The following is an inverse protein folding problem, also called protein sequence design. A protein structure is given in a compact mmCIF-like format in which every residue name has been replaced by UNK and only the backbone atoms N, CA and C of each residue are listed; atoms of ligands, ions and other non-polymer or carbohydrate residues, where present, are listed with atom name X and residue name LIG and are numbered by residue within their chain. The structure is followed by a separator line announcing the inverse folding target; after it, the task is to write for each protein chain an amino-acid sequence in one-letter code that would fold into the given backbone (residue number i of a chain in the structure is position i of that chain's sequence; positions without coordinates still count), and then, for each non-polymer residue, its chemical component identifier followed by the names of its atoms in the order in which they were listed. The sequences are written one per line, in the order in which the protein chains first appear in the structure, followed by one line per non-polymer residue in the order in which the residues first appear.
data_IF_319148292115
#
_entry.id   IF_319148292115
#
_cell.length_a   1.000
_cell.length_b   1.000
_cell.length_c   1.000
_cell.angle_alpha   90.00
_cell.angle_beta   90.00
_cell.angle_gamma   90.00
#
_symmetry.space_group_name_H-M   'P 1'
#
loop_
_entity.id
_entity.type
_entity.pdbx_description
1 polymer ?
#
# COMPACT_ATOMS: atom_id res chain seq x y z
N UNK A 1 -4.43 12.70 10.52
CA UNK A 1 -4.18 11.23 11.02
C UNK A 1 -3.61 10.74 9.73
N UNK A 2 -3.03 9.27 10.11
CA UNK A 2 -2.74 8.05 9.36
C UNK A 2 -3.24 7.12 9.02
N UNK A 3 -3.91 6.87 7.82
CA UNK A 3 -4.66 5.67 7.14
C UNK A 3 -3.76 4.76 6.39
N UNK A 4 -3.92 3.55 6.88
CA UNK A 4 -3.15 2.32 6.38
C UNK A 4 -4.46 1.35 5.65
N UNK A 5 -4.11 0.76 4.59
CA UNK A 5 -4.58 -0.09 3.49
C UNK A 5 -4.09 -0.90 3.53
N UNK A 6 -4.83 -2.73 3.07
CA UNK A 6 -4.49 -3.57 2.85
C UNK A 6 -5.62 -4.32 1.64
N UNK A 7 -5.73 -5.64 0.89
CA UNK A 7 -5.96 -5.99 0.53
C UNK A 7 -6.58 -7.51 0.93
N UNK A 8 -8.06 -7.65 0.48
CA UNK A 8 -8.37 -9.32 0.84
C UNK A 8 -7.66 -10.03 0.49
N UNK A 9 -7.57 -11.13 0.41
CA UNK A 9 -7.33 -12.80 -0.05
C UNK A 9 -7.80 -12.43 -1.68
N UNK A 10 -6.49 -12.48 -2.48
CA UNK A 10 -7.24 -13.19 -4.21
C UNK A 10 -5.90 -14.35 -4.39
N UNK A 11 -6.59 -14.69 -5.53
CA UNK A 11 -6.23 -15.75 -6.68
C UNK A 11 -6.25 -17.45 -5.94
N UNK A 12 -5.44 -18.22 -6.17
CA UNK A 12 -5.62 -19.54 -5.56
C UNK A 12 -4.00 -19.81 -5.29
N UNK A 13 -4.21 -20.93 -4.21
CA UNK A 13 -3.40 -21.32 -3.83
C UNK A 13 -1.83 -22.90 -4.51
N UNK A 14 -0.92 -23.52 -4.23
CA UNK A 14 -0.46 -24.33 -5.06
C UNK A 14 -1.54 -25.49 -5.32
N UNK A 15 -2.58 -25.70 -4.92
CA UNK A 15 -3.55 -26.49 -4.88
C UNK A 15 -5.26 -26.29 -5.73
N UNK A 16 -4.49 -25.10 -6.11
CA UNK A 16 -5.84 -24.60 -7.16
C UNK A 16 -6.39 -24.13 -6.05
N UNK A 17 -6.86 -23.92 -4.73
CA UNK A 17 -7.87 -23.76 -3.78
C UNK A 17 -8.07 -21.77 -3.83
N UNK A 18 -9.09 -21.29 -3.09
CA UNK A 18 -9.10 -20.36 -3.32
C UNK A 18 -7.92 -19.67 -2.45
N UNK A 19 -7.67 -18.83 -2.16
CA UNK A 19 -6.77 -18.08 -1.10
C UNK A 19 -7.59 -17.32 0.05
N UNK A 20 -6.89 -18.04 1.45
CA UNK A 20 -7.73 -17.28 2.47
C UNK A 20 -6.26 -16.18 3.30
N UNK A 21 -5.52 -15.95 2.45
CA UNK A 21 -4.03 -15.32 2.74
C UNK A 21 -3.57 -14.07 2.61
N UNK A 22 -3.72 -13.09 2.63
CA UNK A 22 -3.44 -11.60 1.92
C UNK A 22 -1.90 -11.22 2.69
N UNK A 23 -0.81 -11.19 2.35
CA UNK A 23 0.39 -10.63 3.51
C UNK A 23 0.04 -8.94 3.65
N UNK A 24 -0.60 -8.58 2.88
CA UNK A 24 -0.65 -6.95 2.84
C UNK A 24 -1.97 -6.56 4.14
N UNK A 25 -3.32 -7.91 4.40
CA UNK A 25 -4.12 -7.93 5.40
C UNK A 25 -3.84 -8.48 6.70
N UNK A 26 -3.06 -9.14 6.77
CA UNK A 26 -2.23 -9.89 7.77
C UNK A 26 -0.85 -8.68 8.89
N UNK A 27 -0.89 -7.88 7.46
CA UNK A 27 0.32 -6.89 8.18
C UNK A 27 -0.55 -6.23 9.02
N UNK A 28 -1.43 -5.25 8.33
CA UNK A 28 -2.64 -4.58 8.47
C UNK A 28 -3.13 -4.73 10.13
N UNK A 29 -4.04 -5.78 10.38
CA UNK A 29 -3.98 -5.90 11.16
C UNK A 29 -3.18 -6.41 12.41
N UNK A 30 -1.80 -6.45 12.09
CA UNK A 30 -1.04 -6.88 13.49
C UNK A 30 -0.86 -5.57 13.53
N UNK A 31 -0.39 -4.57 12.68
CA UNK A 31 -0.31 -2.92 12.93
C UNK A 31 -1.96 -2.42 14.09
N UNK A 32 -2.88 -2.68 13.44
CA UNK A 32 -3.89 -2.43 14.00
C UNK A 32 -3.85 -2.80 15.64
N UNK A 33 -3.60 -4.21 15.92
CA UNK A 33 -3.24 -4.62 17.24
C UNK A 33 -2.13 -3.74 18.15
N UNK A 34 -1.30 -3.33 17.75
CA UNK A 34 -0.34 -2.01 18.20
C UNK A 34 -0.70 -1.10 18.42
N UNK A 35 -1.08 -0.57 17.07
CA UNK A 35 -1.43 1.04 17.16
C UNK A 35 -2.51 1.27 17.35
N UNK A 36 -3.60 0.72 17.62
CA UNK A 36 -4.52 0.71 17.99
C UNK A 36 -5.21 1.88 17.50
N UNK A 37 -6.19 2.78 18.13
CA UNK A 37 -7.08 4.10 17.58
C UNK A 37 -6.22 4.81 17.17
N UNK A 38 -4.60 4.92 17.30
CA UNK A 38 -3.82 5.82 16.89
C UNK A 38 -3.87 6.24 14.97
N UNK A 39 -4.59 5.13 14.70
CA UNK A 39 -4.37 5.08 12.89
C UNK A 39 -5.77 4.66 12.92
N UNK A 40 -6.13 4.96 11.43
CA UNK A 40 -7.28 4.37 10.74
C UNK A 40 -7.03 3.22 9.65
N UNK A 41 -7.69 2.31 9.35
CA UNK A 41 -7.24 1.21 8.84
C UNK A 41 -8.63 0.51 7.84
N UNK A 42 -8.26 0.61 6.80
CA UNK A 42 -8.92 -0.34 5.87
C UNK A 42 -8.66 -1.65 5.08
N UNK A 43 -9.35 -2.46 4.63
CA UNK A 43 -8.92 -3.36 4.09
C UNK A 43 -10.44 -3.48 3.11
N UNK A 44 -9.33 -3.71 1.33
CA UNK A 44 -10.46 -3.22 0.41
C UNK A 44 -10.58 -4.78 -0.58
N UNK A 45 -11.44 -5.50 -1.16
CA UNK A 45 -11.45 -5.92 -1.86
C UNK A 45 -10.52 -6.48 -3.29
N UNK A 46 -10.33 -7.20 -3.80
CA UNK A 46 -9.43 -6.90 -4.73
C UNK A 46 -10.34 -7.13 -6.14
N UNK A 47 -10.95 -6.03 -6.64
CA UNK A 47 -11.99 -5.98 -7.39
C UNK A 47 -12.25 -4.30 -7.65
N UNK A 48 -12.86 -3.90 -8.32
CA UNK A 48 -13.22 -2.32 -9.27
C UNK A 48 -13.92 -1.38 -7.62
N UNK A 49 -14.75 -2.47 -7.35
CA UNK A 49 -15.45 -1.99 -5.55
C UNK A 49 -14.07 -1.44 -4.71
N UNK A 50 -12.90 -1.82 -5.19
CA UNK A 50 -11.56 -1.16 -4.03
C UNK A 50 -11.56 0.58 -3.89
N UNK A 51 -11.92 0.59 -5.67
CA UNK A 51 -12.19 2.63 -5.61
C UNK A 51 -13.41 3.43 -4.62
N UNK A 52 -14.66 3.09 -4.77
CA UNK A 52 -16.06 3.10 -3.82
C UNK A 52 -15.26 3.33 -2.48
N UNK A 53 -14.99 1.73 -1.90
CA UNK A 53 -14.11 1.82 -0.75
C UNK A 53 -13.53 2.20 0.12
N UNK A 54 -12.68 3.24 -1.27
CA UNK A 54 -11.44 4.08 -0.37
C UNK A 54 -12.05 5.14 -0.02
N UNK A 55 -12.91 5.70 -1.34
CA UNK A 55 -13.76 7.03 -1.23
C UNK A 55 -14.97 6.97 0.39
N UNK A 56 -15.68 6.37 0.37
CA UNK A 56 -16.24 6.16 1.51
C UNK A 56 -15.23 6.33 2.80
N UNK A 57 -13.88 5.59 2.99
CA UNK A 57 -12.83 5.73 4.05
C UNK A 57 -11.99 6.97 3.83
N UNK A 58 -12.30 7.34 2.89
CA UNK A 58 -11.43 8.78 2.86
C UNK A 58 -12.31 9.98 2.95
N UNK A 59 -13.19 9.93 2.91
CA UNK A 59 -14.68 11.01 2.43
C UNK A 59 -14.72 12.21 4.07
N UNK A 60 -14.58 13.92 3.78
CA UNK A 60 -15.00 14.16 4.53
C UNK A 60 -13.66 14.27 5.23
N UNK A 61 -12.48 14.07 5.45
CA UNK A 61 -11.42 13.93 6.32
C UNK A 61 -10.23 14.36 5.74
N UNK A 62 -9.10 15.32 6.27
CA UNK A 62 -7.71 15.37 5.90
C UNK A 62 -7.01 14.71 6.60
N UNK A 63 -6.63 13.82 5.44
CA UNK A 63 -4.98 12.70 6.06
C UNK A 63 -3.95 13.25 5.90
N UNK A 64 -2.82 13.04 7.12
CA UNK A 64 -1.43 13.57 7.07
C UNK A 64 -0.71 12.53 6.35
N UNK A 65 -0.95 11.10 5.95
CA UNK A 65 -0.51 10.44 5.28
C UNK A 65 -1.80 8.94 4.44
N UNK A 66 -1.48 8.91 3.78
CA UNK A 66 -2.39 7.56 3.20
C UNK A 66 -0.98 6.41 2.92
N UNK A 67 -1.06 5.28 3.77
CA UNK A 67 -0.12 4.26 3.22
C UNK A 67 -1.11 3.12 2.64
N UNK A 68 -0.57 2.56 1.50
CA UNK A 68 -1.71 1.46 0.62
C UNK A 68 -0.67 0.18 0.70
N UNK A 69 -1.21 -0.67 0.89
CA UNK A 69 -0.67 -1.58 0.74
C UNK A 69 -1.20 -2.68 0.01
N UNK A 70 -0.36 -3.74 -1.00
CA UNK A 70 -0.23 -4.58 -1.75
C UNK A 70 0.93 -5.67 -1.50
N UNK A 71 0.13 -7.17 -1.80
CA UNK A 71 0.98 -8.34 -1.85
C UNK A 71 1.71 -8.52 -3.07
N UNK A 72 2.82 -8.61 -3.18
CA UNK A 72 3.75 -8.81 -4.46
C UNK A 72 4.05 -10.39 -4.45
N UNK A 73 4.68 -11.05 -5.59
CA UNK A 73 4.82 -12.37 -5.73
C UNK A 73 5.76 -12.37 -4.91
N UNK A 74 6.48 -13.73 -4.97
CA UNK A 74 8.01 -13.89 -4.62
C UNK A 74 8.42 -13.65 -3.08
N UNK A 75 9.85 -14.20 -2.98
CA UNK A 75 10.21 -13.67 -1.87
C UNK A 75 11.63 -12.34 -2.02
N UNK A 76 11.10 -11.15 -3.13
CA UNK A 76 12.06 -10.15 -3.54
C UNK A 76 12.05 -9.02 -2.07
N UNK A 77 12.57 -8.09 -2.60
CA UNK A 77 12.38 -7.10 -1.13
C UNK A 77 11.12 -6.18 -1.06
N UNK A 78 11.07 -5.65 0.34
CA UNK A 78 9.45 -4.94 0.54
C UNK A 78 10.30 -3.42 -0.20
N UNK A 79 8.88 -3.28 -1.06
CA UNK A 79 9.33 -1.40 -1.47
C UNK A 79 8.13 -1.02 -1.92
N UNK A 80 8.68 0.60 -1.85
CA UNK A 80 7.78 1.69 -1.91
C UNK A 80 7.78 1.73 -3.82
N UNK A 81 6.73 2.14 -3.92
CA UNK A 81 6.46 2.18 -5.32
C UNK A 81 6.70 3.69 -5.72
N UNK A 82 7.22 4.40 -6.37
CA UNK A 82 7.55 6.06 -6.96
C UNK A 82 6.97 6.74 -7.24
N UNK A 83 5.55 5.83 -8.50
CA UNK A 83 4.72 6.57 -9.62
C UNK A 83 3.62 5.91 -9.05
N UNK A 84 2.64 5.69 -9.51
CA UNK A 84 1.58 5.53 -10.60
C UNK A 84 1.07 5.27 -11.53
N UNK A 85 0.79 4.97 -12.42
CA UNK A 85 0.27 5.20 -13.69
C UNK A 85 -1.57 5.49 -14.12
N UNK A 86 -1.79 6.17 -14.77
CA UNK A 86 -3.34 6.31 -14.59
C UNK A 86 -3.54 5.17 -15.70
N UNK A 87 -4.54 4.65 -15.31
CA UNK A 87 -5.29 3.15 -15.64
C UNK A 87 -5.70 3.15 -17.48
N UNK A 88 -5.95 4.44 -17.67
CA UNK A 88 -7.02 4.82 -18.92
C UNK A 88 -5.52 4.84 -20.11
N UNK A 89 -4.50 5.39 -19.52
CA UNK A 89 -3.19 5.40 -20.52
C UNK A 89 -2.56 4.00 -20.82
N UNK A 90 -2.97 3.78 -22.10
CA UNK A 90 -2.44 2.08 -22.11
C UNK A 90 -0.58 2.22 -22.80
N UNK A 91 -0.28 3.15 -22.97
CA UNK A 91 1.21 4.01 -22.56
C UNK A 91 1.94 4.18 -21.63
N UNK A 92 1.26 3.86 -20.41
CA UNK A 92 1.47 4.77 -19.16
C UNK A 92 2.80 6.07 -18.66
N UNK A 93 1.93 6.87 -19.64
CA UNK A 93 2.77 7.76 -19.71
C UNK A 93 2.57 8.93 -18.72
N UNK A 94 1.63 8.87 -18.18
CA UNK A 94 0.53 9.81 -17.16
C UNK A 94 1.24 9.59 -15.97
N UNK A 95 1.72 9.68 -15.32
CA UNK A 95 2.14 9.49 -13.64
C UNK A 95 1.66 10.28 -12.84
N UNK A 96 1.22 9.74 -11.52
CA UNK A 96 1.70 10.33 -10.22
C UNK A 96 2.25 10.17 -9.16
N UNK A 97 2.93 10.77 -9.01
CA UNK A 97 3.99 10.73 -7.71
C UNK A 97 3.51 11.71 -6.22
N UNK A 98 4.05 10.69 -5.23
CA UNK A 98 4.04 11.34 -3.85
C UNK A 98 4.58 12.26 -3.29
N UNK A 99 3.61 13.10 -2.42
CA UNK A 99 4.78 14.30 -1.99
C UNK A 99 6.00 14.00 -0.94
N UNK A 100 5.54 12.48 -0.85
CA UNK A 100 6.41 11.95 0.91
C UNK A 100 7.90 12.06 0.56
N UNK A 101 8.18 12.51 -0.21
CA UNK A 101 9.75 12.11 -0.46
C UNK A 101 10.29 10.45 -0.44
N UNK A 102 9.49 10.13 -1.50
CA UNK A 102 8.94 8.48 -1.65
C UNK A 102 11.12 7.91 -1.76
N UNK A 103 11.50 8.43 -2.20
CA UNK A 103 13.24 8.29 -2.70
C UNK A 103 13.78 8.61 -0.51
N UNK A 104 14.13 9.21 -0.27
CA UNK A 104 14.49 9.88 1.10
C UNK A 104 13.51 8.44 2.04
N UNK A 105 12.43 8.40 2.13
CA UNK A 105 11.80 7.18 2.93
C UNK A 105 12.45 6.06 2.59
N UNK A 106 12.24 5.63 1.39
CA UNK A 106 13.37 4.24 0.90
C UNK A 106 14.33 4.29 1.91
N UNK A 107 15.37 5.10 1.27
CA UNK A 107 16.48 5.00 1.67
C UNK A 107 16.62 5.08 3.34
N UNK A 108 15.92 5.95 4.22
CA UNK A 108 16.01 6.02 5.45
C UNK A 108 14.96 4.56 6.23
N UNK A 109 14.43 3.98 5.41
CA UNK A 109 13.57 2.53 5.40
C UNK A 109 14.48 1.61 5.65
N UNK A 110 15.61 1.47 5.01
CA UNK A 110 16.64 0.45 4.49
C UNK A 110 15.40 -0.66 3.47
N UNK A 111 14.55 0.20 2.53
CA UNK A 111 13.41 -0.64 1.61
C UNK A 111 14.10 -0.30 -0.18
N UNK A 112 13.77 -1.07 -1.05
CA UNK A 112 13.60 -0.60 -2.09
C UNK A 112 12.47 0.17 -2.77
N UNK A 113 13.11 1.11 -3.36
CA UNK A 113 12.31 1.56 -4.64
C UNK A 113 12.17 1.60 -6.01
N UNK A 114 10.66 1.51 -6.80
CA UNK A 114 10.78 0.67 -7.88
C UNK A 114 9.44 1.83 -8.93
N UNK A 115 9.71 1.93 -10.22
CA UNK A 115 8.62 2.51 -10.61
C UNK A 115 7.45 1.08 -11.63
N UNK A 116 7.71 -0.01 -11.49
CA UNK A 116 7.47 -1.33 -11.81
C UNK A 116 5.92 -1.67 -10.18
N UNK A 117 5.15 -0.63 -10.14
CA UNK A 117 3.80 -1.35 -9.47
C UNK A 117 2.62 -1.83 -9.95
N UNK A 118 2.81 -2.07 -11.46
CA UNK A 118 2.08 -3.10 -12.69
C UNK A 118 0.88 -2.59 -13.04
N UNK A 119 0.26 -2.99 -13.17
CA UNK A 119 -1.49 -2.73 -13.84
C UNK A 119 -2.38 -3.04 -13.06
N UNK A 120 -2.42 -3.88 -12.36
CA UNK A 120 -3.31 -4.29 -11.15
C UNK A 120 -4.20 -3.59 -10.11
N UNK A 121 -5.22 -3.58 -9.33
CA UNK A 121 -5.93 -2.73 -8.61
C UNK A 121 -4.79 -2.10 -7.86
N UNK A 122 -3.46 -2.96 -7.14
CA UNK A 122 -2.45 -2.21 -6.56
C UNK A 122 -2.34 -0.69 -7.20
N UNK A 123 -2.20 -0.73 -8.58
CA UNK A 123 -1.86 0.42 -9.20
C UNK A 123 -3.37 1.29 -9.68
N UNK A 124 -4.40 1.12 -9.64
CA UNK A 124 -5.45 1.90 -9.83
C UNK A 124 -5.61 2.62 -8.52
N UNK A 125 -5.62 1.62 -7.30
CA UNK A 125 -6.15 2.47 -6.00
C UNK A 125 -4.78 3.22 -5.68
N UNK A 126 -3.74 3.15 -6.20
CA UNK A 126 -2.74 4.23 -6.19
C UNK A 126 -3.05 5.17 -6.78
N UNK A 127 -3.07 5.37 -8.04
CA UNK A 127 -2.94 6.48 -9.00
C UNK A 127 -4.27 7.04 -8.19
N UNK A 128 -5.62 6.71 -7.95
CA UNK A 128 -6.69 6.93 -7.29
C UNK A 128 -6.32 7.71 -5.96
N UNK A 129 -5.76 7.31 -5.40
CA UNK A 129 -5.51 8.00 -4.02
C UNK A 129 -4.45 8.92 -3.91
N UNK A 130 -3.73 9.10 -5.07
CA UNK A 130 -2.72 10.33 -5.21
C UNK A 130 -3.86 11.17 -6.08
N UNK A 131 -5.22 11.23 -6.53
CA UNK A 131 -6.05 11.87 -7.05
C UNK A 131 -6.60 12.91 -5.85
N UNK A 132 -6.76 11.80 -4.73
CA UNK A 132 -7.00 12.77 -3.55
C UNK A 132 -6.48 13.37 -2.86
N UNK A 133 -5.23 13.05 -2.61
CA UNK A 133 -4.44 13.62 -2.08
C UNK A 133 -2.79 13.11 -2.92
N UNK A 134 -1.54 13.97 -2.40
CA UNK A 134 -0.52 14.36 -2.70
C UNK A 134 0.48 13.26 -1.73
N UNK A 135 -0.01 13.30 -0.28
CA UNK A 135 0.58 12.19 0.44
C UNK A 135 0.19 10.73 0.73
N UNK A 136 0.07 10.21 -0.53
CA UNK A 136 -0.46 8.73 -0.27
C UNK A 136 0.97 8.17 -0.31
N UNK A 137 0.78 6.83 -0.42
CA UNK A 137 2.73 6.43 -0.30
C UNK A 137 1.19 4.52 -0.67
N UNK A 138 2.39 3.50 -1.51
CA UNK A 138 2.49 2.43 -2.02
C UNK A 138 3.48 1.67 -1.82
N UNK A 139 3.35 0.43 -0.50
CA UNK A 139 4.30 -0.50 -0.47
C UNK A 139 3.87 -1.76 -0.92
N UNK A 140 4.84 -2.85 -1.32
CA UNK A 140 4.64 -3.51 -2.25
C UNK A 140 5.10 -4.74 -0.87
N UNK A 141 4.43 -5.44 -0.56
CA UNK A 141 5.04 -6.89 0.66
C UNK A 141 5.15 -8.20 -0.42
N UNK A 142 6.54 -8.67 -0.25
CA UNK A 142 6.75 -10.25 -1.06
C UNK A 142 6.03 -10.89 0.13
N UNK A 143 5.32 -12.47 -1.00
CA UNK A 143 4.50 -13.26 -0.03
C UNK A 143 5.11 -13.91 0.44
N UNK A 144 6.37 -14.43 -0.19
CA UNK A 144 6.90 -15.43 0.50
C UNK A 144 8.14 -14.72 1.85
N UNK A 145 8.13 -13.86 1.89
CA UNK A 145 9.22 -13.17 3.14
C UNK A 145 8.75 -13.01 4.75
N UNK A 146 8.95 -13.25 5.41
CA UNK A 146 8.61 -13.52 6.76
C UNK A 146 7.70 -12.03 7.28
N UNK A 147 6.31 -12.36 8.19
CA UNK A 147 5.60 -11.44 8.58
C UNK A 147 6.20 -10.25 9.78
N UNK A 148 7.23 -10.61 10.35
CA UNK A 148 7.98 -9.95 11.10
C UNK A 148 8.96 -9.05 10.27
N UNK A 149 9.00 -8.76 9.10
CA UNK A 149 9.83 -8.45 8.58
C UNK A 149 9.15 -7.10 7.76
N UNK A 150 7.78 -7.85 7.42
CA UNK A 150 6.56 -6.86 6.77
C UNK A 150 6.31 -6.15 7.77
N UNK A 151 6.22 -6.26 9.21
CA UNK A 151 5.41 -5.36 10.08
C UNK A 151 6.52 -4.36 10.50
N UNK A 152 7.78 -4.88 10.87
CA UNK A 152 9.15 -3.88 11.05
C UNK A 152 9.25 -2.41 9.62
N UNK A 153 9.38 -3.19 8.52
CA UNK A 153 9.22 -2.22 7.62
C UNK A 153 8.07 -1.00 7.74
N UNK A 154 6.69 -1.63 7.51
CA UNK A 154 6.30 -0.71 8.13
C UNK A 154 5.87 0.31 9.40
N UNK A 155 6.10 -0.31 10.32
CA UNK A 155 6.72 0.37 11.29
C UNK A 155 7.46 1.70 11.04
N UNK A 156 8.99 1.31 10.47
CA UNK A 156 9.80 2.25 10.27
C UNK A 156 9.12 3.41 9.06
N UNK A 157 8.56 2.80 8.38
CA UNK A 157 7.72 4.35 7.20
C UNK A 157 7.41 4.87 8.37
N UNK A 158 6.23 4.39 8.86
CA UNK A 158 4.74 5.20 10.08
C UNK A 158 6.17 5.78 11.18
N UNK A 159 7.09 6.10 11.31
CA UNK A 159 7.59 6.64 12.49
C UNK A 159 8.62 7.22 11.37
N UNK A 160 8.82 7.49 10.28
CA UNK A 160 9.61 7.91 9.23
C UNK A 160 8.84 9.39 9.08
N UNK A 161 7.53 8.50 8.69
CA UNK A 161 6.31 9.52 7.86
C UNK A 161 6.35 11.00 9.55
N UNK A 162 5.78 10.35 10.51
CA UNK A 162 5.90 11.09 11.74
C UNK A 162 6.65 12.74 11.76
N UNK A 163 7.74 11.98 11.52
CA UNK A 163 8.88 13.36 11.60
C UNK A 163 8.92 13.57 10.41
N UNK A 164 8.16 13.52 9.32
CA UNK A 164 7.86 14.73 8.06
C UNK A 164 6.34 15.22 8.19
N UNK A 165 5.48 15.39 8.80
CA UNK A 165 3.97 15.82 9.17
C UNK A 165 4.23 16.43 10.60
#
# INVERSE_FOLDING_TARGET
MILLTAFEPFGTDENNMPRNINVSKQTLLSLRREFGNAMSYLVMSVGPECVEQFDEAVGGKEWDAIILMGEAPGDGPIRIEKYATDPADPAALRKRESALATETLAEKCGLALTDEIGRYFCNVIYYHALGFTDKALFVHLPRERNHGDHKAALQKIIHALRGLI
#
